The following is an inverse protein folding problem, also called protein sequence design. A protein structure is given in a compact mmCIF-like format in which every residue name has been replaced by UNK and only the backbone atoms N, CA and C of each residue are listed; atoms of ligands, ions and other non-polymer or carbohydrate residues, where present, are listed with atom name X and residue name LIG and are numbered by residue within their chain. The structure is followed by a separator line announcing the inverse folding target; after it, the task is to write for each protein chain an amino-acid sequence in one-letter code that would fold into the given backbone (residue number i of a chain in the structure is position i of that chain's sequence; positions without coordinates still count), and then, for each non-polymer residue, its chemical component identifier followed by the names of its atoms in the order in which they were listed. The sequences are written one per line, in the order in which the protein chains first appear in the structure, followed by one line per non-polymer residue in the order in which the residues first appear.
data_IF_482443218891
#
_entry.id   IF_482443218891
#
_cell.length_a   1.000
_cell.length_b   1.000
_cell.length_c   1.000
_cell.angle_alpha   90.00
_cell.angle_beta   90.00
_cell.angle_gamma   90.00
#
_symmetry.space_group_name_H-M   'P 1'
#
loop_
_entity.id
_entity.type
_entity.pdbx_description
1 polymer ?
#
# COMPACT_ATOMS: atom_id res chain seq x y z
N UNK A 1 -8.31 13.04 -8.28
CA UNK A 1 -8.93 11.64 -7.76
C UNK A 1 -7.72 10.64 -7.90
N UNK A 2 -6.89 10.25 -8.60
CA UNK A 2 -5.84 9.56 -8.06
C UNK A 2 -4.51 9.49 -6.74
N UNK A 3 -4.73 10.26 -6.06
CA UNK A 3 -3.86 10.53 -4.67
C UNK A 3 -4.91 9.67 -3.37
N UNK A 4 -6.11 9.59 -3.70
CA UNK A 4 -7.12 8.90 -2.49
C UNK A 4 -6.79 7.13 -2.87
N UNK A 5 -6.75 7.14 -4.09
CA UNK A 5 -7.08 5.13 -4.40
C UNK A 5 -5.14 4.74 -4.03
N UNK A 6 -4.76 5.46 -4.31
CA UNK A 6 -2.68 5.14 -4.01
C UNK A 6 -3.30 5.20 -2.77
N UNK A 7 -3.26 5.88 -1.96
CA UNK A 7 -3.13 6.08 -0.44
C UNK A 7 -3.46 4.64 -0.02
N UNK A 8 -5.36 4.56 -0.20
CA UNK A 8 -5.93 3.25 -0.22
C UNK A 8 -5.40 1.73 -0.19
N UNK A 9 -4.53 1.86 -1.65
CA UNK A 9 -3.86 0.89 -1.73
C UNK A 9 -2.71 0.79 -1.77
N UNK A 10 -1.80 1.45 -0.90
CA UNK A 10 -0.85 1.38 0.47
C UNK A 10 -1.23 0.83 1.63
N UNK A 11 -2.30 1.08 2.12
CA UNK A 11 -2.58 0.58 2.97
C UNK A 11 -3.19 -0.73 2.87
N UNK A 12 -3.67 -0.85 2.10
CA UNK A 12 -4.49 -2.59 1.41
C UNK A 12 -3.03 -3.09 1.85
N UNK A 13 -1.86 -2.77 0.69
CA UNK A 13 -0.86 -3.80 0.71
C UNK A 13 -0.14 -4.21 2.18
N UNK A 14 0.00 -2.82 3.06
CA UNK A 14 0.19 -2.99 4.46
C UNK A 14 -0.03 -4.06 5.53
N UNK A 15 -1.32 -3.96 5.12
CA UNK A 15 -1.91 -4.72 6.09
C UNK A 15 -2.29 -6.05 5.26
N UNK A 16 -2.24 -6.56 3.76
CA UNK A 16 -2.39 -7.72 3.70
C UNK A 16 -0.61 -8.32 4.03
N UNK A 17 0.00 -7.71 3.57
CA UNK A 17 1.60 -8.02 4.21
C UNK A 17 1.51 -8.52 5.53
N UNK A 18 1.22 -7.41 6.68
CA UNK A 18 1.13 -7.88 8.30
C UNK A 18 -0.07 -9.10 8.43
N UNK A 19 -1.17 -9.47 7.59
CA UNK A 19 -1.84 -10.42 7.71
C UNK A 19 -1.39 -11.91 7.48
N UNK A 20 -0.16 -11.99 6.43
CA UNK A 20 0.71 -12.50 6.41
C UNK A 20 1.61 -13.82 7.12
N UNK A 21 1.87 -12.14 8.14
CA UNK A 21 3.40 -11.92 8.96
C UNK A 21 3.04 -13.00 10.52
N UNK A 22 4.15 -14.10 10.69
CA UNK A 22 3.59 -14.62 11.97
C UNK A 22 3.25 -14.39 13.11
N UNK A 23 2.42 -14.67 13.89
CA UNK A 23 1.63 -13.75 14.63
C UNK A 23 0.01 -12.46 14.82
N UNK A 24 0.09 -12.52 13.49
CA UNK A 24 -1.56 -11.71 13.30
C UNK A 24 -2.43 -12.32 14.02
N UNK A 25 -2.38 -13.10 14.91
CA UNK A 25 -3.42 -13.59 15.48
C UNK A 25 -4.19 -12.50 15.55
N UNK A 26 -5.54 -12.31 16.66
CA UNK A 26 -6.30 -11.90 17.43
C UNK A 26 -5.51 -11.66 18.81
N UNK A 27 -5.33 -10.36 19.39
CA UNK A 27 -4.27 -10.24 20.57
C UNK A 27 -5.50 -9.28 21.66
N UNK A 28 -4.86 -9.70 22.74
CA UNK A 28 -5.58 -9.08 23.74
C UNK A 28 -6.25 -7.47 23.58
N UNK A 29 -5.28 -6.84 22.85
CA UNK A 29 -5.77 -5.38 22.74
C UNK A 29 -6.65 -5.43 21.83
N UNK A 30 -7.01 -6.37 20.35
CA UNK A 30 -8.11 -6.53 19.52
C UNK A 30 -8.90 -6.59 20.16
N UNK A 31 -9.20 -7.59 21.33
CA UNK A 31 -10.48 -7.66 22.28
C UNK A 31 -11.33 -6.71 22.73
N UNK A 32 -9.98 -5.53 23.81
CA UNK A 32 -10.18 -5.00 24.18
C UNK A 32 -10.72 -3.53 23.25
N UNK A 33 -10.76 -3.91 22.24
CA UNK A 33 -11.41 -2.74 20.85
C UNK A 33 -12.64 -3.17 20.58
N UNK A 34 -13.18 -4.22 20.75
CA UNK A 34 -14.56 -5.42 20.59
C UNK A 34 -14.25 -6.21 19.17
N UNK A 35 -12.77 -6.21 18.90
CA UNK A 35 -12.56 -6.66 17.79
C UNK A 35 -11.98 -8.91 18.01
N UNK A 36 -13.57 -9.38 17.43
CA UNK A 36 -13.59 -10.60 17.44
C UNK A 36 -13.25 -11.47 16.48
N UNK A 37 -12.98 -11.04 15.16
CA UNK A 37 -12.73 -11.75 13.86
C UNK A 37 -11.27 -11.41 13.52
N UNK A 38 -10.61 -11.70 12.88
CA UNK A 38 -9.48 -11.47 11.72
C UNK A 38 -9.73 -10.84 11.13
N UNK A 39 -11.07 -10.97 10.21
CA UNK A 39 -11.89 -10.27 9.19
C UNK A 39 -11.82 -8.29 9.68
N UNK A 40 -12.73 -8.42 11.24
CA UNK A 40 -12.46 -6.72 11.54
C UNK A 40 -11.09 -6.52 12.02
N UNK A 41 -10.30 -7.42 12.36
CA UNK A 41 -8.91 -6.81 12.31
C UNK A 41 -8.30 -6.10 11.10
N UNK A 42 -8.63 -7.05 10.28
CA UNK A 42 -7.95 -6.71 9.03
C UNK A 42 -9.19 -5.23 8.44
N UNK A 43 -10.43 -4.69 8.44
CA UNK A 43 -11.25 -3.88 8.20
C UNK A 43 -10.66 -2.60 9.21
N UNK A 44 -10.12 -2.78 10.24
CA UNK A 44 -10.03 -1.98 11.35
C UNK A 44 -8.80 -1.13 10.74
N UNK A 45 -7.72 -2.15 9.99
CA UNK A 45 -6.47 -1.39 9.94
C UNK A 45 -6.42 -1.12 8.00
N UNK A 46 -7.47 -1.24 7.87
CA UNK A 46 -7.27 -1.11 5.85
C UNK A 46 -9.27 -1.24 6.03
N UNK A 47 -9.94 0.02 5.71
CA UNK A 47 -11.61 -0.20 5.76
C UNK A 47 -12.34 -0.61 4.51
N UNK A 48 -12.90 -1.56 4.15
CA UNK A 48 -12.69 -2.37 2.91
C UNK A 48 -11.97 -3.73 2.48
N UNK A 49 -11.04 -4.07 3.41
CA UNK A 49 -10.12 -5.07 3.40
C UNK A 49 -10.44 -6.05 1.71
N UNK A 50 -12.01 -6.57 2.15
CA UNK A 50 -12.42 -7.65 1.56
C UNK A 50 -12.18 -7.11 0.00
N UNK A 51 -13.23 -6.17 -0.13
CA UNK A 51 -12.92 -5.56 -1.81
C UNK A 51 -11.54 -5.09 -2.45
N UNK A 52 -10.55 -4.74 -1.81
CA UNK A 52 -9.50 -4.50 -2.23
C UNK A 52 -8.51 -6.21 -2.20
N UNK A 53 -9.02 -7.08 -1.36
CA UNK A 53 -8.47 -8.18 -1.87
C UNK A 53 -8.81 -8.61 -2.82
N UNK A 54 -9.85 -8.74 -3.66
CA UNK A 54 -10.79 -9.16 -4.57
C UNK A 54 -10.45 -8.93 -6.01
N UNK A 55 -10.29 -7.03 -5.73
CA UNK A 55 -9.29 -6.53 -6.92
C UNK A 55 -8.11 -6.81 -6.94
N UNK A 56 -7.38 -7.11 -5.98
CA UNK A 56 -5.82 -6.88 -6.17
C UNK A 56 -4.82 -8.01 -5.59
N UNK A 57 -5.55 -8.68 -4.71
CA UNK A 57 -5.44 -9.72 -4.32
C UNK A 57 -5.01 -10.99 -4.92
N UNK A 58 -6.09 -11.29 -4.93
CA UNK A 58 -6.09 -12.53 -6.30
C UNK A 58 -5.56 -12.23 -7.88
N UNK A 59 -4.76 -11.66 -8.20
CA UNK A 59 -4.39 -11.18 -9.18
C UNK A 59 -4.12 -12.77 -10.07
N UNK A 60 -4.66 -13.65 -10.44
CA UNK A 60 -3.67 -14.68 -11.88
C UNK A 60 -2.78 -14.02 -12.44
N UNK A 61 -1.65 -14.53 -12.10
CA UNK A 61 -0.63 -14.37 -13.45
C UNK A 61 -1.03 -14.48 -15.00
N UNK A 62 -2.17 -14.08 -15.32
CA UNK A 62 -2.54 -14.24 -16.59
C UNK A 62 -1.37 -13.50 -17.91
N UNK A 63 -1.08 -14.41 -18.59
CA UNK A 63 -0.29 -13.70 -19.62
C UNK A 63 -1.47 -13.50 -21.01
N UNK A 64 -1.41 -12.71 -21.03
CA UNK A 64 -2.54 -11.94 -22.05
C UNK A 64 -1.81 -12.56 -23.42
N UNK A 65 -2.48 -13.53 -24.05
CA UNK A 65 -1.74 -13.83 -25.52
C UNK A 65 -2.00 -12.87 -26.49
N UNK A 66 -2.82 -11.95 -26.44
CA UNK A 66 -2.89 -11.20 -27.17
C UNK A 66 -3.51 -9.51 -26.42
N UNK A 67 -2.64 -8.16 -26.84
CA UNK A 67 -2.91 -7.11 -26.34
C UNK A 67 -3.28 -6.20 -27.25
N UNK A 68 -4.93 -6.10 -27.23
CA UNK A 68 -5.64 -4.93 -28.39
C UNK A 68 -5.18 -3.65 -27.38
N UNK A 69 -4.51 -2.69 -28.44
CA UNK A 69 -4.24 -1.25 -27.74
C UNK A 69 -5.69 -0.69 -28.32
N UNK A 70 -6.73 -0.18 -27.26
CA UNK A 70 -8.09 0.69 -27.52
C UNK A 70 -7.60 2.22 -28.51
N UNK A 71 -6.25 2.87 -28.39
CA UNK A 71 -6.26 3.65 -28.50
C UNK A 71 -5.82 3.49 -30.29
N UNK A 72 -5.13 2.11 -30.95
CA UNK A 72 -5.50 2.35 -32.84
C UNK A 72 -6.58 2.21 -33.45
N UNK A 73 -7.34 3.46 -33.31
CA UNK A 73 -8.80 3.78 -34.39
C UNK A 73 -8.81 5.27 -33.94
N UNK A 74 -7.65 5.79 -34.96
CA UNK A 74 -8.23 6.97 -35.71
C UNK A 74 -7.05 7.07 -36.92
N UNK A 75 -7.67 6.21 -37.44
CA UNK A 75 -7.78 6.20 -38.80
C UNK A 75 -8.64 6.89 -39.34
N UNK A 76 -8.07 8.56 -39.70
CA UNK A 76 -9.32 8.91 -40.41
C UNK A 76 -10.12 8.78 -41.67
N UNK A 77 -11.39 8.49 -40.93
CA UNK A 77 -11.81 7.82 -42.69
C UNK A 77 -12.24 9.08 -43.46
N UNK A 78 -11.26 9.42 -44.19
CA UNK A 78 -11.40 9.76 -45.76
C UNK A 78 -12.36 9.27 -46.75
N UNK A 79 -13.80 9.72 -46.71
CA UNK A 79 -15.05 8.98 -47.19
C UNK A 79 -13.92 9.76 -48.63
N UNK A 80 -14.09 8.59 -49.65
CA UNK A 80 -14.09 8.32 -50.96
C UNK A 80 -14.35 7.22 -51.40
N UNK A 81 -15.09 6.93 -51.99
CA UNK A 81 -15.35 5.70 -53.27
C UNK A 81 -14.52 5.05 -53.64
N UNK A 82 -14.42 3.98 -53.96
CA UNK A 82 -13.91 3.01 -55.20
C UNK A 82 -13.62 1.58 -55.32
N UNK A 83 -14.54 0.88 -55.47
CA UNK A 83 -14.04 -0.53 -55.86
C UNK A 83 -12.68 -0.57 -56.69
N UNK A 84 -11.57 -1.45 -56.05
CA UNK A 84 -10.89 -2.44 -56.59
C UNK A 84 -10.24 -3.71 -56.28
N UNK A 85 -10.30 -4.56 -56.97
CA UNK A 85 -9.47 -5.77 -56.77
C UNK A 85 -8.06 -6.01 -56.17
N UNK A 86 -8.00 -7.25 -55.53
CA UNK A 86 -6.49 -8.16 -55.89
C UNK A 86 -5.57 -7.60 -54.97
N UNK A 87 -4.77 -9.07 -54.68
CA UNK A 87 -3.85 -9.54 -53.71
C UNK A 87 -2.85 -9.18 -52.92
N UNK A 88 -2.56 -10.02 -51.82
CA UNK A 88 -1.35 -9.37 -50.84
C UNK A 88 0.20 -9.77 -51.35
N UNK A 89 0.86 -8.61 -50.39
CA UNK A 89 2.11 -8.24 -51.27
C UNK A 89 2.80 -8.35 -49.65
N UNK A 90 3.79 -9.11 -49.71
CA UNK A 90 4.96 -9.32 -48.80
C UNK A 90 6.10 -8.02 -48.24
N UNK A 91 6.58 -8.11 -47.35
CA UNK A 91 7.63 -7.35 -47.09
C UNK A 91 7.58 -6.05 -46.65
N UNK A 92 7.88 -5.02 -45.67
CA UNK A 92 9.63 -5.68 -45.06
C UNK A 92 9.74 -4.90 -43.43
N UNK A 93 10.86 -5.96 -43.47
CA UNK A 93 11.56 -5.63 -41.91
C UNK A 93 11.50 -4.61 -41.45
N UNK A 94 12.44 -4.19 -40.14
CA UNK A 94 13.04 -3.05 -39.58
C UNK A 94 12.51 -1.80 -39.29
N UNK A 95 12.34 -1.20 -38.07
CA UNK A 95 13.73 -1.09 -37.03
C UNK A 95 13.46 -1.28 -35.57
N UNK A 96 14.23 -2.55 -35.08
CA UNK A 96 14.24 -2.63 -33.54
C UNK A 96 15.58 -1.54 -33.36
N UNK A 97 15.23 -0.77 -32.12
CA UNK A 97 16.14 0.02 -31.02
C UNK A 97 15.70 1.07 -30.61
N UNK A 98 14.75 0.62 -29.28
CA UNK A 98 15.52 1.70 -27.90
C UNK A 98 14.87 1.08 -26.80
N UNK A 99 15.85 -0.09 -26.30
CA UNK A 99 15.32 -0.15 -24.92
C UNK A 99 16.91 0.40 -24.45
N UNK A 100 16.72 1.49 -23.57
CA UNK A 100 17.76 2.05 -22.21
C UNK A 100 17.18 2.28 -20.98
N UNK A 101 17.43 1.66 -20.19
CA UNK A 101 17.94 1.92 -18.40
C UNK A 101 16.84 3.42 -17.73
N UNK A 102 16.01 3.25 -17.42
CA UNK A 102 15.57 3.54 -15.89
C UNK A 102 15.67 2.75 -15.07
N UNK A 103 17.27 2.45 -14.96
CA UNK A 103 17.55 1.88 -13.85
C UNK A 103 18.63 2.98 -12.71
N UNK A 104 17.86 3.27 -11.82
CA UNK A 104 18.50 3.59 -10.52
C UNK A 104 17.57 3.82 -9.23
N UNK A 105 16.98 2.44 -8.50
CA UNK A 105 16.71 2.02 -7.15
C UNK A 105 18.13 2.35 -6.95
N UNK A 106 18.36 3.36 -5.70
CA UNK A 106 19.34 3.13 -4.56
C UNK A 106 19.43 4.56 -3.95
N UNK A 107 18.75 4.81 -2.76
CA UNK A 107 19.21 5.31 -2.14
C UNK A 107 18.32 5.45 -0.56
N UNK A 108 18.53 4.84 0.16
CA UNK A 108 17.70 4.23 1.19
C UNK A 108 19.05 3.91 1.95
N UNK A 109 19.06 5.16 2.86
CA UNK A 109 20.17 4.94 4.28
C UNK A 109 21.11 6.36 4.53
N UNK A 110 20.25 7.68 5.22
CA UNK A 110 20.74 7.65 6.78
C UNK A 110 19.31 7.49 7.96
N UNK A 111 19.40 6.79 8.82
CA UNK A 111 18.95 6.65 10.22
C UNK A 111 19.92 7.02 10.96
N UNK A 112 19.74 8.17 11.56
CA UNK A 112 20.34 8.62 12.69
C UNK A 112 20.26 9.74 13.64
N UNK A 113 19.87 10.07 15.04
CA UNK A 113 20.04 10.90 15.94
C UNK A 113 20.26 12.41 15.67
N UNK A 114 19.19 12.60 16.37
CA UNK A 114 19.26 12.97 17.82
C UNK A 114 18.15 13.75 18.87
N UNK A 115 17.70 13.27 20.01
CA UNK A 115 17.42 14.00 21.11
C UNK A 115 17.38 15.62 21.11
N UNK A 116 16.09 16.07 21.36
CA UNK A 116 16.76 17.37 22.48
C UNK A 116 15.25 17.64 23.01
N UNK A 117 15.16 16.84 23.93
CA UNK A 117 14.59 16.73 25.48
C UNK A 117 14.87 18.57 25.59
N UNK A 118 13.67 19.48 25.18
CA UNK A 118 13.16 20.63 25.99
C UNK A 118 13.33 20.57 27.38
N UNK A 119 14.70 20.52 28.18
CA UNK A 119 14.15 20.69 29.85
C UNK A 119 13.85 22.24 29.76
N UNK A 120 12.38 22.34 30.55
CA UNK A 120 11.32 23.07 30.72
C UNK A 120 12.58 22.83 32.27
N UNK A 121 12.58 23.90 32.93
CA UNK A 121 12.99 24.22 34.36
C UNK A 121 11.63 24.52 34.89
N UNK A 122 10.82 23.59 35.79
CA UNK A 122 9.99 24.12 37.05
C UNK A 122 10.65 24.33 38.10
N UNK A 123 11.41 24.97 38.63
CA UNK A 123 11.70 25.23 40.28
C UNK A 123 10.11 25.44 40.96
N UNK A 124 9.87 24.31 41.58
CA UNK A 124 8.93 24.68 42.56
C UNK A 124 8.73 23.92 43.97
N UNK A 125 9.95 24.74 44.56
CA UNK A 125 9.85 24.94 46.13
C UNK A 125 8.80 24.32 46.53
N UNK A 126 8.35 23.47 47.48
CA UNK A 126 7.37 24.04 48.51
C UNK A 126 7.26 22.23 49.40
N UNK A 127 7.42 21.98 50.82
CA UNK A 127 7.10 21.37 51.90
C UNK A 127 7.53 20.20 52.15
N UNK A 128 8.17 20.39 53.73
CA UNK A 128 8.38 18.96 54.43
C UNK A 128 6.80 18.68 55.04
N UNK A 129 6.60 17.41 54.96
CA UNK A 129 5.66 16.79 55.31
C UNK A 129 6.02 15.17 55.89
N UNK A 130 6.77 14.96 56.97
CA UNK A 130 6.40 14.41 57.64
C UNK A 130 6.27 12.32 57.23
N UNK A 131 7.49 11.28 57.86
CA UNK A 131 7.16 10.19 57.90
C UNK A 131 6.29 9.32 58.75
N UNK A 132 5.14 8.39 58.62
CA UNK A 132 4.29 8.07 59.46
C UNK A 132 3.75 6.59 58.87
N UNK A 133 4.96 5.59 59.47
CA UNK A 133 4.59 4.09 59.44
C UNK A 133 3.44 4.00 60.32
N UNK A 134 2.51 3.27 59.76
CA UNK A 134 1.44 2.74 60.38
C UNK A 134 1.20 1.43 59.29
N UNK A 135 0.99 0.56 59.01
CA UNK A 135 0.98 -0.76 60.22
C UNK A 135 0.14 -1.77 60.30
N UNK A 136 0.81 -3.04 59.55
CA UNK A 136 0.23 -4.48 59.45
C UNK A 136 -1.01 -4.76 60.00
N UNK A 137 -2.47 -5.17 59.52
CA UNK A 137 -3.30 -5.68 60.48
C UNK A 137 -3.80 -6.95 59.30
N UNK A 138 -3.06 -8.17 59.66
CA UNK A 138 -3.91 -9.49 59.96
C UNK A 138 -5.07 -9.77 60.30
N UNK A 139 -6.39 -9.88 59.46
CA UNK A 139 -7.15 -10.77 59.75
C UNK A 139 -7.84 -11.99 59.15
#
# INVERSE_FOLDING_TARGET
MKGRFNSYKDKYKKTHTLSLATGFGLTPEDRQTGIQTIEQKLDSLCPHYQAMHELMGNKAFVNPLYKVNAQKDVETTNSSDSDNSDNPDDSDNSDNSDNSDNSDNSDNSDNSDNSDSSKGKDDSDNGKGKDSDIGELVR
#
